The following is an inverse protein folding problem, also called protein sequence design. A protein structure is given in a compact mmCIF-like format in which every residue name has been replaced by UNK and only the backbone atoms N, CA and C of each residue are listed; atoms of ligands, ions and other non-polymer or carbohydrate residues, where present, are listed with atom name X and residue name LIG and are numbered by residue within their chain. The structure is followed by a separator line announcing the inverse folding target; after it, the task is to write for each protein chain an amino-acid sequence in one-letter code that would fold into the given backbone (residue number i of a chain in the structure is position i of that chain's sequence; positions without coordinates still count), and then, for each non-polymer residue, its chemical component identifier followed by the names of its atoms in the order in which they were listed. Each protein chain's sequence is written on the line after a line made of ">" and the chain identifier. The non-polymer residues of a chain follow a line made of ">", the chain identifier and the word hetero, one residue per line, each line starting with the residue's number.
data_IF_123251241974
#
_entry.id   IF_123251241974
#
_cell.length_a   1.000
_cell.length_b   1.000
_cell.length_c   1.000
_cell.angle_alpha   90.00
_cell.angle_beta   90.00
_cell.angle_gamma   90.00
#
_symmetry.space_group_name_H-M   'P 1'
#
loop_
_entity.id
_entity.type
_entity.pdbx_description
1 polymer ?
#
# COMPACT_ATOMS: atom_id res chain seq x y z
N UNK A 1 63.34 20.56 -2.93
CA UNK A 1 62.72 20.17 -3.72
C UNK A 1 63.10 18.56 -2.59
N UNK A 2 61.65 18.38 -1.82
CA UNK A 2 61.51 17.59 -0.70
C UNK A 2 60.07 17.00 -0.96
N UNK A 3 59.73 15.64 -1.62
CA UNK A 3 58.73 15.57 -2.22
C UNK A 3 57.55 15.28 -0.54
N UNK A 4 56.45 15.45 -0.25
CA UNK A 4 55.57 15.21 0.21
C UNK A 4 54.18 14.67 -0.44
N UNK A 5 53.77 13.68 -0.52
CA UNK A 5 52.61 12.57 -0.31
C UNK A 5 51.27 13.15 0.25
N UNK A 6 50.17 13.31 -1.06
CA UNK A 6 48.72 13.52 -1.07
C UNK A 6 47.80 12.10 -0.60
N UNK A 7 47.67 12.07 1.02
CA UNK A 7 46.52 10.97 1.20
C UNK A 7 45.00 11.87 0.92
N UNK A 8 44.50 10.75 0.02
CA UNK A 8 43.45 10.92 -0.16
C UNK A 8 42.53 11.21 0.91
N UNK A 9 41.72 12.59 0.82
CA UNK A 9 40.62 12.35 2.04
C UNK A 9 39.37 11.85 1.77
N UNK A 10 38.59 10.96 2.29
CA UNK A 10 37.35 10.23 2.44
C UNK A 10 36.59 11.46 3.21
N UNK A 11 35.76 12.17 2.67
CA UNK A 11 34.76 12.74 3.53
C UNK A 11 34.03 11.91 4.55
N UNK A 12 34.32 11.79 5.52
CA UNK A 12 33.84 10.77 6.99
C UNK A 12 32.44 11.93 7.32
N UNK A 13 31.15 11.03 6.86
CA UNK A 13 29.96 11.87 7.75
C UNK A 13 29.85 11.33 9.20
N UNK A 14 29.60 12.66 10.26
CA UNK A 14 29.76 11.89 11.66
C UNK A 14 28.84 11.04 11.84
N UNK A 15 29.60 10.22 13.17
CA UNK A 15 28.50 8.87 13.45
C UNK A 15 27.47 9.52 14.24
N UNK A 16 26.39 8.75 14.47
CA UNK A 16 25.11 9.12 14.71
C UNK A 16 25.48 9.11 16.36
N UNK A 17 25.25 10.25 16.93
CA UNK A 17 24.70 10.09 18.39
C UNK A 17 24.48 9.15 19.11
N UNK A 18 24.95 8.60 20.12
CA UNK A 18 25.10 7.42 20.50
C UNK A 18 23.87 7.88 21.51
N UNK A 19 22.37 7.24 21.42
CA UNK A 19 21.66 7.35 22.40
C UNK A 19 22.05 6.35 23.49
N UNK A 20 22.32 6.59 24.49
CA UNK A 20 22.62 5.71 25.92
C UNK A 20 22.07 4.42 25.73
N UNK A 21 22.75 3.17 26.66
CA UNK A 21 22.68 2.10 26.56
C UNK A 21 21.67 1.63 27.60
N UNK A 22 20.31 1.30 26.99
CA UNK A 22 19.20 0.46 27.74
C UNK A 22 19.38 -0.59 26.93
N UNK A 23 19.46 -1.82 27.98
CA UNK A 23 18.91 -3.33 27.10
C UNK A 23 18.50 -3.24 26.13
N UNK A 24 18.84 -3.73 25.11
CA UNK A 24 17.66 -4.29 23.31
C UNK A 24 17.17 -5.34 23.76
N UNK A 25 16.12 -4.71 23.51
CA UNK A 25 14.86 -5.34 23.44
C UNK A 25 15.22 -6.90 22.58
N UNK A 26 15.52 -8.19 22.89
CA UNK A 26 15.81 -8.98 21.69
C UNK A 26 14.62 -9.12 20.48
N UNK A 27 15.64 -9.09 19.55
CA UNK A 27 14.66 -9.87 18.28
C UNK A 27 14.41 -11.00 18.02
N UNK A 28 15.43 -11.66 18.36
CA UNK A 28 15.85 -13.07 17.95
C UNK A 28 14.92 -13.62 17.75
N UNK A 29 13.38 -13.96 18.12
CA UNK A 29 12.43 -14.66 17.96
C UNK A 29 11.51 -14.43 17.32
N UNK A 30 11.63 -13.10 16.88
CA UNK A 30 11.01 -12.21 15.92
C UNK A 30 11.20 -12.50 14.37
N UNK A 31 10.21 -12.69 13.68
CA UNK A 31 10.35 -12.32 11.66
C UNK A 31 10.89 -11.34 11.29
N UNK A 32 11.87 -11.31 10.74
CA UNK A 32 12.82 -10.38 10.20
C UNK A 32 11.83 -9.20 9.45
N UNK A 33 12.33 -7.64 9.69
CA UNK A 33 11.61 -6.85 8.71
C UNK A 33 12.13 -5.54 8.35
N UNK A 34 12.02 -4.88 7.39
CA UNK A 34 13.05 -4.12 6.80
C UNK A 34 12.84 -2.29 8.00
N UNK A 35 13.31 -1.79 8.48
CA UNK A 35 13.73 -0.23 9.31
C UNK A 35 13.82 0.50 8.29
N UNK A 36 14.63 0.17 7.00
CA UNK A 36 14.67 1.35 5.87
C UNK A 36 14.48 0.66 4.82
N UNK A 37 13.82 2.04 4.00
CA UNK A 37 13.30 1.78 1.96
C UNK A 37 14.50 0.90 1.36
N UNK A 38 15.86 0.99 1.99
CA UNK A 38 16.75 0.76 1.24
C UNK A 38 16.94 -1.14 1.37
N UNK A 39 16.21 -1.37 2.62
CA UNK A 39 16.49 -2.94 3.16
C UNK A 39 15.36 -3.75 2.35
N UNK A 40 14.56 -3.19 1.61
CA UNK A 40 13.36 -4.02 0.48
C UNK A 40 14.01 -4.54 -0.12
N UNK A 41 15.24 -3.68 -0.78
CA UNK A 41 15.97 -4.84 -1.64
C UNK A 41 16.36 -6.25 -1.54
N UNK A 42 16.05 -6.83 0.24
CA UNK A 42 16.36 -8.06 0.31
C UNK A 42 14.71 -8.72 0.82
N UNK A 43 13.89 -7.94 0.64
CA UNK A 43 12.38 -7.86 0.68
C UNK A 43 11.37 -8.27 -0.81
N UNK A 44 12.33 -9.53 -1.59
CA UNK A 44 12.26 -9.64 -3.15
C UNK A 44 11.84 -11.53 -3.13
N UNK A 45 10.88 -11.61 -2.06
CA UNK A 45 10.83 -13.12 -2.52
C UNK A 45 9.56 -13.47 -3.22
N UNK A 46 9.98 -13.86 -4.71
CA UNK A 46 8.74 -14.00 -5.73
C UNK A 46 8.38 -15.86 -5.81
N UNK A 47 6.81 -15.47 -5.54
CA UNK A 47 6.43 -17.49 -5.52
C UNK A 47 5.71 -17.80 -6.69
N UNK A 48 5.72 -17.02 -7.73
CA UNK A 48 4.81 -17.06 -9.08
C UNK A 48 5.15 -16.10 -9.93
N UNK A 49 4.97 -16.81 -11.61
CA UNK A 49 4.98 -15.94 -12.38
C UNK A 49 6.53 -14.92 -12.60
N UNK A 50 7.44 -15.43 -12.66
CA UNK A 50 8.50 -15.06 -12.70
C UNK A 50 9.10 -15.07 -13.42
N UNK A 51 10.08 -16.21 -13.87
CA UNK A 51 10.66 -16.70 -15.30
C UNK A 51 9.82 -17.37 -16.02
N UNK A 52 9.17 -18.44 -15.48
CA UNK A 52 8.18 -19.27 -15.73
C UNK A 52 6.62 -18.81 -15.66
N UNK A 53 6.09 -19.29 -16.33
CA UNK A 53 4.74 -19.73 -16.99
C UNK A 53 3.96 -20.83 -16.85
N UNK A 54 2.81 -20.85 -16.43
CA UNK A 54 1.86 -21.94 -16.33
C UNK A 54 1.67 -22.76 -17.01
N UNK A 55 1.31 -23.71 -17.16
CA UNK A 55 1.23 -24.88 -18.62
C UNK A 55 -0.39 -24.46 -18.59
N UNK A 56 -1.23 -23.80 -18.49
CA UNK A 56 -2.63 -22.84 -18.94
C UNK A 56 -2.42 -21.20 -19.27
N UNK A 57 -1.22 -20.97 -19.20
CA UNK A 57 -0.82 -19.74 -19.55
C UNK A 57 -0.91 -19.51 -20.70
N UNK A 58 -1.41 -18.45 -21.48
CA UNK A 58 -1.61 -18.22 -22.70
C UNK A 58 -0.60 -17.96 -23.41
N UNK A 59 0.98 -17.50 -22.88
CA UNK A 59 1.97 -17.59 -23.85
C UNK A 59 2.91 -18.40 -23.38
N UNK A 60 2.37 -19.78 -22.69
CA UNK A 60 3.43 -20.77 -22.26
C UNK A 60 4.20 -21.52 -23.51
N UNK A 61 3.25 -21.94 -24.47
CA UNK A 61 4.16 -22.36 -25.87
C UNK A 61 4.58 -21.42 -26.74
N UNK A 62 4.32 -20.00 -26.23
CA UNK A 62 5.41 -18.38 -27.68
C UNK A 62 6.15 -18.52 -26.86
N UNK A 63 7.42 -19.02 -27.95
CA UNK A 63 9.22 -18.28 -27.16
C UNK A 63 9.29 -17.03 -27.62
N UNK A 64 8.52 -16.46 -28.76
CA UNK A 64 9.02 -15.06 -28.43
C UNK A 64 8.22 -13.89 -27.04
N UNK A 65 7.22 -14.51 -26.58
CA UNK A 65 6.53 -13.80 -25.40
C UNK A 65 7.36 -14.30 -24.21
N UNK A 66 7.67 -15.68 -24.02
CA UNK A 66 8.80 -16.42 -22.78
C UNK A 66 10.21 -15.75 -22.50
N UNK A 67 10.71 -15.15 -24.16
CA UNK A 67 12.25 -14.22 -23.78
C UNK A 67 11.92 -12.83 -23.82
N UNK A 68 10.55 -12.38 -24.03
CA UNK A 68 10.17 -11.25 -23.81
C UNK A 68 10.09 -10.78 -21.98
N UNK A 69 9.56 -11.90 -21.56
CA UNK A 69 9.11 -11.87 -19.99
C UNK A 69 10.75 -11.67 -19.34
N UNK A 70 11.30 -12.59 -20.16
CA UNK A 70 13.29 -12.91 -19.12
C UNK A 70 13.87 -11.75 -19.10
N UNK A 71 13.06 -10.36 -20.18
CA UNK A 71 13.88 -9.19 -20.17
C UNK A 71 13.09 -8.70 -18.91
N UNK A 72 12.54 -8.56 -18.67
CA UNK A 72 11.25 -7.83 -17.47
C UNK A 72 11.87 -8.53 -16.52
N UNK A 73 11.75 -9.89 -16.15
CA UNK A 73 12.26 -10.21 -14.86
C UNK A 73 13.80 -9.61 -14.56
N UNK A 74 14.78 -9.98 -15.62
CA UNK A 74 15.77 -9.11 -15.48
C UNK A 74 16.05 -7.75 -14.92
N UNK A 75 15.48 -6.78 -15.44
CA UNK A 75 15.17 -5.67 -15.66
C UNK A 75 15.02 -5.41 -13.41
N UNK A 76 13.80 -5.92 -12.82
CA UNK A 76 13.00 -6.69 -11.80
C UNK A 76 14.41 -7.20 -11.20
N UNK A 77 15.22 -7.61 -11.39
CA UNK A 77 16.00 -8.22 -10.51
C UNK A 77 17.54 -7.52 -10.49
N UNK A 78 17.54 -6.40 -11.46
CA UNK A 78 18.68 -5.67 -12.08
C UNK A 78 18.85 -4.27 -10.30
N UNK A 79 17.39 -4.19 -10.27
CA UNK A 79 16.78 -2.65 -9.81
C UNK A 79 17.28 -2.72 -8.56
N UNK A 80 17.68 -1.98 -7.98
CA UNK A 80 18.29 -1.35 -6.87
C UNK A 80 17.90 -0.19 -6.08
N UNK A 81 17.64 -0.20 -4.78
CA UNK A 81 16.61 1.15 -4.12
C UNK A 81 17.93 2.75 -4.74
N UNK A 82 16.87 3.56 -4.49
CA UNK A 82 17.88 5.20 -5.17
C UNK A 82 18.23 5.06 -7.29
N UNK A 83 18.02 3.75 -8.09
CA UNK A 83 18.27 4.15 -9.10
C UNK A 83 16.88 4.54 -9.59
N UNK A 84 16.99 5.16 -10.68
CA UNK A 84 15.85 5.49 -11.60
C UNK A 84 15.57 3.81 -12.18
N UNK A 85 13.41 3.94 -12.26
CA UNK A 85 13.21 2.52 -12.88
C UNK A 85 14.12 2.54 -14.23
N UNK A 86 14.45 1.78 -14.64
CA UNK A 86 14.45 1.50 -16.32
C UNK A 86 13.37 1.64 -17.06
N UNK A 87 13.85 2.63 -18.29
CA UNK A 87 12.27 2.60 -19.21
C UNK A 87 12.73 1.42 -20.00
N UNK A 88 10.91 1.14 -20.61
CA UNK A 88 10.99 -0.29 -21.33
C UNK A 88 10.80 0.43 -22.83
N UNK A 89 11.41 -0.63 -23.89
CA UNK A 89 10.61 -0.08 -25.42
C UNK A 89 9.56 -0.72 -25.37
N UNK A 90 8.40 -0.61 -25.16
CA UNK A 90 7.10 -1.77 -25.44
C UNK A 90 7.02 -1.54 -27.10
N UNK A 91 6.80 -3.13 -27.44
CA UNK A 91 6.76 -3.23 -28.91
C UNK A 91 5.25 -2.94 -29.25
N UNK A 92 5.09 -2.67 -30.90
CA UNK A 92 3.81 -2.21 -30.97
C UNK A 92 3.19 -3.29 -31.19
N UNK A 93 2.91 -4.56 -30.75
CA UNK A 93 1.53 -5.71 -30.30
C UNK A 93 1.39 -5.55 -28.63
N UNK A 94 2.60 -4.73 -27.86
CA UNK A 94 2.05 -4.38 -26.60
C UNK A 94 1.42 -3.24 -26.58
N UNK A 95 1.86 -2.01 -26.69
CA UNK A 95 1.09 -0.77 -26.76
C UNK A 95 -0.45 -1.29 -27.50
N UNK A 96 -0.39 -1.75 -28.79
CA UNK A 96 -1.55 -2.68 -29.34
C UNK A 96 -2.97 -2.88 -28.26
N UNK A 97 -2.32 -4.27 -27.53
CA UNK A 97 -2.59 -4.68 -26.38
C UNK A 97 -3.27 -3.63 -25.10
N UNK A 98 -2.58 -3.18 -24.99
CA UNK A 98 -2.77 -2.11 -23.87
C UNK A 98 -3.50 -1.19 -24.32
N UNK A 99 -3.42 -0.70 -25.78
CA UNK A 99 -4.72 0.19 -26.19
C UNK A 99 -6.63 -0.29 -26.20
N UNK A 100 -6.38 -2.02 -26.57
CA UNK A 100 -7.49 -2.58 -26.57
C UNK A 100 -8.60 -2.71 -24.55
N UNK A 101 -7.67 -2.88 -24.04
CA UNK A 101 -7.46 -2.79 -22.67
C UNK A 101 -7.75 -1.58 -22.12
N UNK A 102 -7.25 -0.38 -22.28
CA UNK A 102 -7.53 0.85 -21.95
C UNK A 102 -8.89 1.47 -22.20
N UNK A 103 -8.86 1.44 -23.66
CA UNK A 103 -10.51 1.48 -24.25
C UNK A 103 -11.80 0.79 -23.57
N UNK A 104 -11.84 0.17 -23.29
CA UNK A 104 -12.73 -0.75 -22.75
C UNK A 104 -13.15 -0.64 -21.82
N UNK A 105 -12.15 -0.46 -20.56
CA UNK A 105 -12.26 -0.15 -19.77
C UNK A 105 -12.59 1.11 -19.08
N UNK A 106 -12.19 1.69 -19.67
CA UNK A 106 -12.42 3.73 -19.46
C UNK A 106 -14.09 3.86 -19.75
N UNK A 107 -14.47 3.03 -20.91
CA UNK A 107 -16.04 3.53 -21.12
C UNK A 107 -16.42 3.30 -19.37
N UNK A 108 -16.21 1.71 -18.87
CA UNK A 108 -16.90 1.34 -17.82
C UNK A 108 -16.56 2.19 -16.67
N UNK A 109 -15.22 2.66 -16.70
CA UNK A 109 -14.76 3.58 -15.36
C UNK A 109 -15.93 4.98 -15.23
N UNK A 110 -16.46 5.64 -16.76
CA UNK A 110 -17.40 7.10 -16.48
C UNK A 110 -18.59 6.45 -15.12
N UNK A 111 -19.26 5.14 -15.75
CA UNK A 111 -20.43 4.72 -14.89
C UNK A 111 -20.11 4.03 -13.57
N UNK A 112 -19.02 3.40 -13.01
CA UNK A 112 -18.51 2.60 -12.12
C UNK A 112 -17.19 2.60 -11.56
N UNK A 113 -16.73 3.30 -11.68
CA UNK A 113 -15.44 3.76 -10.39
C UNK A 113 -15.61 4.52 -9.89
N UNK A 114 -15.30 4.59 -8.35
CA UNK A 114 -15.77 5.64 -7.40
C UNK A 114 -14.97 6.83 -8.08
N UNK A 115 -15.07 8.02 -7.42
CA UNK A 115 -14.94 9.45 -7.49
C UNK A 115 -13.27 9.73 -7.73
N UNK A 116 -13.14 9.15 -6.64
CA UNK A 116 -11.27 9.45 -6.54
C UNK A 116 -10.21 8.58 -7.29
N UNK A 117 -10.70 7.88 -8.03
CA UNK A 117 -10.21 7.39 -9.25
C UNK A 117 -10.13 8.39 -10.06
N UNK A 118 -11.61 8.96 -10.86
CA UNK A 118 -11.85 9.43 -11.82
C UNK A 118 -11.49 11.01 -11.70
N UNK A 119 -11.00 11.56 -10.78
CA UNK A 119 -10.39 12.72 -10.29
C UNK A 119 -9.06 12.79 -10.36
N UNK A 120 -8.28 11.65 -10.08
CA UNK A 120 -6.83 11.50 -10.57
C UNK A 120 -6.60 11.06 -11.80
N UNK A 121 -7.44 10.94 -12.82
CA UNK A 121 -7.71 10.18 -13.88
C UNK A 121 -6.44 11.13 -15.08
N UNK A 122 -7.59 12.29 -15.04
CA UNK A 122 -7.05 13.45 -16.31
C UNK A 122 -5.54 13.84 -15.83
N UNK A 123 -5.41 13.33 -14.28
CA UNK A 123 -3.71 13.88 -13.91
C UNK A 123 -2.78 13.21 -14.64
N UNK A 124 -2.77 11.55 -14.60
CA UNK A 124 -2.19 10.41 -15.55
C UNK A 124 -2.84 10.71 -17.11
N UNK A 125 -3.20 11.22 -17.27
CA UNK A 125 -3.46 11.33 -19.04
C UNK A 125 -2.39 12.19 -18.89
N UNK A 126 -2.01 13.55 -18.35
CA UNK A 126 -1.47 14.42 -18.74
C UNK A 126 -0.08 14.04 -18.60
N UNK A 127 0.44 14.30 -17.26
CA UNK A 127 1.41 14.00 -16.49
C UNK A 127 1.97 12.99 -16.45
N UNK A 128 1.03 11.14 -16.65
CA UNK A 128 2.50 10.01 -17.01
C UNK A 128 1.98 9.33 -18.11
N UNK A 129 1.20 9.48 -19.47
CA UNK A 129 1.03 9.48 -20.50
C UNK A 129 0.31 8.25 -20.68
N UNK A 130 -0.98 8.33 -19.83
CA UNK A 130 -2.18 7.33 -20.01
C UNK A 130 -2.83 7.58 -21.46
N UNK A 131 -2.93 6.96 -22.43
CA UNK A 131 -3.32 6.90 -23.38
C UNK A 131 -3.43 5.64 -24.37
N UNK A 132 -4.23 5.58 -24.77
CA UNK A 132 -4.53 3.94 -25.87
C UNK A 132 -3.46 3.79 -26.66
N UNK A 133 -2.91 4.64 -27.27
CA UNK A 133 -1.41 4.37 -28.16
C UNK A 133 -0.03 4.45 -27.39
N UNK A 134 -0.07 4.30 -26.16
CA UNK A 134 0.95 4.58 -24.85
C UNK A 134 1.07 4.24 -23.50
N UNK A 135 1.59 2.99 -23.39
CA UNK A 135 2.12 2.34 -22.36
C UNK A 135 2.45 3.00 -21.51
N UNK A 136 2.34 3.56 -20.15
CA UNK A 136 2.81 4.36 -19.66
C UNK A 136 4.17 3.90 -19.19
N UNK A 137 5.43 4.54 -18.31
CA UNK A 137 6.45 3.93 -17.98
C UNK A 137 6.05 4.02 -16.42
N UNK A 138 6.90 3.67 -15.51
CA UNK A 138 7.06 3.58 -14.44
C UNK A 138 8.03 4.46 -13.57
N UNK A 139 8.95 4.82 -13.95
CA UNK A 139 9.66 6.14 -13.38
C UNK A 139 8.52 7.60 -13.57
N UNK A 140 8.12 7.28 -14.46
CA UNK A 140 7.02 8.69 -15.05
C UNK A 140 5.73 8.57 -13.82
N UNK A 141 5.34 7.63 -13.27
CA UNK A 141 3.90 7.39 -12.60
C UNK A 141 4.43 7.50 -11.00
N UNK A 142 5.82 6.80 -10.71
CA UNK A 142 6.58 6.91 -9.55
C UNK A 142 7.08 8.29 -9.27
N UNK A 143 7.53 8.90 -10.21
CA UNK A 143 7.63 10.25 -9.55
C UNK A 143 6.73 10.97 -9.71
N UNK A 144 5.16 10.97 -10.12
CA UNK A 144 3.50 11.37 -9.85
C UNK A 144 3.60 11.25 -9.11
N UNK A 145 3.61 9.88 -8.46
CA UNK A 145 2.95 9.27 -7.27
C UNK A 145 3.46 9.76 -5.68
N UNK A 146 5.15 9.80 -6.00
CA UNK A 146 5.61 10.70 -5.58
C UNK A 146 5.16 11.75 -5.18
N UNK A 147 4.98 12.83 -5.46
CA UNK A 147 4.63 13.93 -5.40
C UNK A 147 2.82 14.46 -4.99
N UNK A 148 2.55 13.27 -5.37
CA UNK A 148 1.04 13.41 -4.83
C UNK A 148 0.51 13.09 -3.15
N UNK A 149 1.18 11.64 -3.16
CA UNK A 149 0.92 10.61 -1.70
C UNK A 149 1.91 10.46 -1.37
N UNK A 150 3.64 10.70 -2.07
CA UNK A 150 4.28 9.84 -1.70
C UNK A 150 4.74 8.42 -1.58
N UNK A 151 3.80 7.84 -2.20
CA UNK A 151 4.09 6.31 -2.96
C UNK A 151 5.23 6.39 -4.10
N UNK A 152 5.67 5.50 -4.26
CA UNK A 152 6.70 5.14 -5.18
C UNK A 152 7.07 3.60 -5.91
N UNK A 153 7.36 4.04 -6.74
CA UNK A 153 7.14 1.96 -7.27
C UNK A 153 8.58 1.63 -7.49
N UNK A 154 8.49 -0.02 -7.53
CA UNK A 154 9.55 -0.78 -7.35
C UNK A 154 9.20 -1.61 -8.33
N UNK A 155 10.12 -1.99 -10.12
CA UNK A 155 9.67 -2.87 -10.74
C UNK A 155 9.73 -4.32 -10.29
N UNK A 156 9.25 -5.23 -10.14
CA UNK A 156 9.05 -6.73 -9.59
C UNK A 156 8.78 -7.71 -11.02
N UNK A 157 9.49 -8.89 -10.27
CA UNK A 157 9.79 -9.85 -11.35
C UNK A 157 8.35 -10.57 -11.42
N UNK A 158 7.19 -10.73 -10.45
CA UNK A 158 6.56 -11.61 -10.55
C UNK A 158 5.55 -11.56 -9.06
N UNK A 159 4.94 -12.21 -8.73
CA UNK A 159 4.12 -12.56 -7.42
C UNK A 159 4.75 -12.84 -6.32
N UNK A 160 4.72 -11.84 -5.16
CA UNK A 160 5.92 -11.32 -4.21
C UNK A 160 4.86 -12.71 -2.92
N UNK A 161 6.07 -13.02 -2.01
CA UNK A 161 5.24 -13.35 -1.02
C UNK A 161 4.08 -12.02 -0.14
N UNK A 162 3.08 -12.34 0.61
CA UNK A 162 2.41 -11.41 0.88
C UNK A 162 3.21 -10.49 1.93
N UNK A 163 4.13 -11.36 2.92
CA UNK A 163 4.88 -10.58 3.72
C UNK A 163 5.84 -9.52 3.19
N UNK A 164 6.70 -9.92 2.22
CA UNK A 164 7.19 -8.78 1.01
C UNK A 164 6.52 -7.77 0.60
N UNK A 165 5.61 -7.90 -0.25
CA UNK A 165 4.69 -7.10 -0.98
C UNK A 165 3.79 -6.31 -0.11
N UNK A 166 3.43 -6.59 1.56
CA UNK A 166 2.95 -5.57 2.40
C UNK A 166 4.06 -4.94 3.45
N UNK A 167 4.84 -5.67 3.16
CA UNK A 167 6.49 -4.80 3.81
C UNK A 167 6.64 -3.32 2.86
N UNK A 168 6.73 -3.42 1.29
CA UNK A 168 6.55 -2.31 0.59
C UNK A 168 5.82 -1.08 0.67
N UNK A 169 4.51 -1.86 0.97
CA UNK A 169 2.78 -0.72 1.07
C UNK A 169 3.85 0.46 2.65
N UNK A 170 4.31 -0.45 3.64
CA UNK A 170 4.63 -0.07 4.92
C UNK A 170 5.45 1.26 4.45
N UNK A 171 5.95 1.53 3.64
CA UNK A 171 7.27 2.38 3.06
C UNK A 171 6.78 3.53 2.07
N UNK A 172 5.29 2.94 1.76
CA UNK A 172 4.55 3.36 0.42
C UNK A 172 5.29 3.07 -0.77
N UNK A 173 5.91 1.98 -0.92
CA UNK A 173 6.23 1.18 -2.25
C UNK A 173 5.78 0.37 -2.56
N UNK A 174 4.93 0.56 -3.80
CA UNK A 174 3.87 -0.57 -4.74
C UNK A 174 5.00 -1.21 -5.31
N UNK A 175 5.22 -2.67 -5.37
CA UNK A 175 5.99 -3.36 -6.01
C UNK A 175 4.88 -3.51 -7.54
N UNK A 176 5.47 -3.20 -9.11
CA UNK A 176 4.81 -2.96 -9.76
C UNK A 176 5.55 -4.05 -11.14
N UNK A 177 4.81 -4.62 -11.46
CA UNK A 177 5.27 -5.40 -12.98
C UNK A 177 5.44 -4.68 -13.84
N UNK A 178 6.04 -4.58 -15.10
CA UNK A 178 6.23 -4.20 -16.20
C UNK A 178 6.00 -5.02 -17.60
N UNK A 179 6.05 -6.22 -17.32
CA UNK A 179 5.04 -7.06 -18.66
C UNK A 179 4.02 -6.79 -19.01
N UNK A 180 4.23 -7.13 -20.27
CA UNK A 180 2.42 -7.01 -20.23
C UNK A 180 1.62 -8.30 -20.91
N UNK A 181 0.34 -8.60 -20.71
CA UNK A 181 -0.61 -9.89 -20.95
C UNK A 181 -0.62 -10.53 -22.17
N UNK A 182 -0.71 -11.60 -22.37
CA UNK A 182 -0.09 -12.13 -23.68
C UNK A 182 -1.69 -11.26 -24.52
N UNK A 183 -1.34 -11.19 -26.07
CA UNK A 183 -1.78 -10.80 -27.05
C UNK A 183 -2.83 -11.49 -27.47
N UNK A 184 -3.00 -12.83 -27.09
CA UNK A 184 -4.10 -13.54 -27.87
C UNK A 184 -5.92 -13.10 -26.72
N UNK A 185 -5.55 -12.85 -25.60
CA UNK A 185 -6.58 -12.50 -25.09
C UNK A 185 -6.23 -11.21 -24.14
N UNK A 186 -6.50 -10.39 -24.46
CA UNK A 186 -6.46 -8.88 -23.79
C UNK A 186 -7.26 -8.32 -22.43
N UNK A 187 -8.43 -9.33 -22.46
CA UNK A 187 -9.30 -9.28 -21.15
C UNK A 187 -8.82 -10.27 -20.30
N UNK A 188 -8.54 -11.29 -20.84
CA UNK A 188 -8.11 -12.27 -19.48
C UNK A 188 -6.62 -11.93 -19.38
N UNK A 189 -6.16 -12.10 -17.85
CA UNK A 189 -5.06 -12.45 -17.85
C UNK A 189 -5.11 -12.68 -15.80
N UNK A 190 -4.27 -14.24 -15.78
CA UNK A 190 -4.16 -15.08 -14.24
C UNK A 190 -3.12 -14.43 -13.09
N UNK A 191 -2.60 -13.07 -14.09
CA UNK A 191 -1.38 -12.50 -13.58
C UNK A 191 -1.64 -11.10 -13.34
N UNK A 192 -1.09 -10.39 -12.63
CA UNK A 192 -1.10 -9.01 -12.52
C UNK A 192 -0.07 -8.84 -13.36
N UNK A 193 -0.29 -8.46 -14.69
CA UNK A 193 0.83 -7.68 -15.69
C UNK A 193 0.33 -6.07 -15.57
N UNK A 194 1.42 -5.09 -15.90
CA UNK A 194 1.43 -3.75 -16.16
C UNK A 194 -0.29 -3.27 -16.47
N UNK A 195 -0.79 -3.66 -17.12
CA UNK A 195 -2.07 -3.28 -17.51
C UNK A 195 -2.94 -2.87 -16.07
N UNK A 196 -2.62 -4.21 -15.34
CA UNK A 196 -3.44 -4.08 -14.23
C UNK A 196 -2.65 -3.28 -13.52
N UNK A 197 -1.38 -3.36 -12.58
CA UNK A 197 -0.57 -2.46 -12.09
C UNK A 197 -1.30 -0.85 -12.34
N UNK A 198 -1.01 -0.23 -14.02
CA UNK A 198 -0.91 0.83 -13.95
C UNK A 198 -2.91 1.26 -14.24
N UNK A 199 -3.64 0.34 -14.54
CA UNK A 199 -4.85 0.59 -14.61
C UNK A 199 -6.01 0.71 -13.33
N UNK A 200 -5.38 -0.47 -12.43
CA UNK A 200 -6.15 -0.84 -11.21
C UNK A 200 -5.84 0.14 -10.33
N UNK A 201 -4.24 0.38 -9.74
CA UNK A 201 -3.63 0.77 -8.88
C UNK A 201 -3.70 1.59 -8.66
N UNK A 202 -2.41 2.57 -9.62
CA UNK A 202 -2.27 3.99 -9.86
C UNK A 202 -3.21 4.80 -9.60
N UNK A 203 -4.36 4.51 -10.21
CA UNK A 203 -5.49 6.15 -9.91
C UNK A 203 -5.85 6.56 -8.56
N UNK A 204 -5.45 5.30 -7.71
CA UNK A 204 -6.39 5.20 -5.97
C UNK A 204 -4.97 5.26 -5.44
N UNK A 205 -3.90 5.22 -5.84
CA UNK A 205 -2.53 5.07 -4.74
C UNK A 205 -2.33 7.20 -4.85
N UNK A 206 -3.08 7.30 -5.98
CA UNK A 206 -2.60 9.31 -6.27
C UNK A 206 -3.92 9.88 -5.20
N UNK A 207 -4.51 8.91 -4.46
CA UNK A 207 -5.33 9.65 -3.20
C UNK A 207 -5.05 9.38 -2.12
N UNK A 208 -4.55 10.79 -1.30
CA UNK A 208 -3.76 10.26 0.37
C UNK A 208 -4.81 9.74 0.98
N UNK A 209 -6.07 9.48 0.77
CA UNK A 209 -6.45 8.71 1.94
C UNK A 209 -6.69 7.38 1.31
N UNK A 210 -6.89 6.79 0.53
CA UNK A 210 -6.39 5.28 -0.31
C UNK A 210 -4.93 5.53 -0.04
N UNK A 211 -4.21 6.18 -0.29
CA UNK A 211 -2.36 5.99 -0.01
C UNK A 211 -2.35 5.41 1.50
N UNK A 212 -2.68 6.54 2.28
CA UNK A 212 -2.53 6.13 4.08
C UNK A 212 -2.79 4.84 4.07
N UNK A 213 -4.07 4.29 3.77
CA UNK A 213 -4.82 2.95 4.32
C UNK A 213 -4.24 1.82 3.45
N UNK A 214 -3.55 1.94 2.50
CA UNK A 214 -2.39 0.82 2.15
C UNK A 214 -1.29 1.35 3.02
N UNK A 215 -0.94 2.37 3.60
CA UNK A 215 0.39 2.11 3.95
C UNK A 215 -0.12 1.21 5.20
N UNK A 216 -0.99 1.47 5.88
CA UNK A 216 -1.51 1.34 7.38
C UNK A 216 -1.58 -0.45 7.64
N UNK A 217 -1.74 -1.47 6.46
CA UNK A 217 -1.95 -2.65 5.82
C UNK A 217 -0.66 -3.09 6.23
N UNK A 218 0.53 -1.85 5.41
CA UNK A 218 1.98 -2.49 5.53
C UNK A 218 2.36 -2.56 6.94
N UNK A 219 2.20 -1.17 7.68
CA UNK A 219 3.01 -1.14 8.94
C UNK A 219 2.25 -2.43 9.81
N UNK A 220 1.19 -2.33 9.70
CA UNK A 220 0.59 -3.58 10.08
C UNK A 220 0.94 -5.17 10.22
N UNK A 221 1.59 -5.85 9.12
CA UNK A 221 2.03 -6.71 8.62
C UNK A 221 3.63 -6.66 9.48
N UNK A 222 4.58 -5.26 9.84
CA UNK A 222 5.69 -5.09 9.97
C UNK A 222 6.02 -6.08 11.56
N UNK A 223 6.83 -7.20 11.25
CA UNK A 223 7.00 -8.21 12.85
C UNK A 223 5.97 -8.83 13.60
N UNK A 224 4.83 -9.01 12.41
CA UNK A 224 3.73 -9.89 12.51
C UNK A 224 3.97 -11.32 12.64
N UNK A 225 3.42 -12.27 12.85
CA UNK A 225 3.12 -13.83 12.18
C UNK A 225 2.78 -14.07 11.00
N UNK A 226 2.92 -15.53 10.44
CA UNK A 226 2.37 -15.55 9.16
C UNK A 226 1.19 -15.83 9.34
N UNK A 227 0.09 -15.88 10.25
CA UNK A 227 -1.17 -16.34 10.39
C UNK A 227 -2.03 -14.59 10.19
N UNK A 228 -0.85 -14.10 10.97
CA UNK A 228 -1.27 -12.28 11.20
C UNK A 228 -1.14 -11.53 9.35
N UNK A 229 0.06 -12.10 8.98
CA UNK A 229 0.11 -11.49 7.42
C UNK A 229 -0.85 -12.26 6.79
N UNK A 230 -0.86 -13.45 6.54
CA UNK A 230 -2.20 -13.93 5.93
C UNK A 230 -3.66 -13.39 5.98
N UNK A 231 -3.90 -12.95 7.40
CA UNK A 231 -5.34 -12.44 7.69
C UNK A 231 -5.06 -11.20 6.72
N UNK A 232 -3.93 -10.70 6.98
CA UNK A 232 -3.54 -8.75 6.30
C UNK A 232 -3.98 -8.77 4.48
N UNK A 233 -3.16 -9.92 4.25
CA UNK A 233 -3.16 -10.15 2.73
C UNK A 233 -4.35 -10.28 2.35
N UNK A 234 -5.39 -10.92 3.43
CA UNK A 234 -7.11 -11.04 2.81
C UNK A 234 -7.59 -10.27 3.12
N UNK A 235 -7.32 -9.10 3.64
CA UNK A 235 -8.23 -7.82 3.91
C UNK A 235 -7.51 -6.96 2.55
N UNK A 236 -6.20 -7.07 2.51
CA UNK A 236 -5.86 -6.32 1.33
C UNK A 236 -6.68 -6.89 -0.21
N UNK A 237 -6.74 -7.90 -0.50
CA UNK A 237 -7.65 -8.32 -1.30
C UNK A 237 -8.95 -8.16 -1.53
N UNK A 238 -9.25 -8.52 -0.26
CA UNK A 238 -11.55 -7.78 -0.55
C UNK A 238 -10.91 -6.18 -0.49
N UNK A 239 -10.09 -5.74 -0.46
CA UNK A 239 -10.38 -4.28 0.20
C UNK A 239 -9.55 -3.85 -1.30
N UNK A 240 -7.95 -3.51 -1.06
CA UNK A 240 -7.43 -3.07 -2.63
C UNK A 240 -7.48 -3.49 -4.18
N UNK A 241 -7.63 -5.21 -3.80
CA UNK A 241 -8.04 -5.89 -5.30
C UNK A 241 -9.29 -5.64 -5.56
N UNK A 242 -10.23 -5.70 -4.74
CA UNK A 242 -11.77 -6.04 -5.01
C UNK A 242 -12.74 -5.84 -4.24
N UNK A 243 -12.38 -4.42 -3.30
CA UNK A 243 -13.46 -4.06 -2.76
C UNK A 243 -14.10 -2.77 -3.58
N UNK A 244 -15.32 -2.61 -2.95
CA UNK A 244 -16.33 -1.31 -3.37
C UNK A 244 -16.33 -0.51 -2.01
N UNK A 245 -16.99 0.72 -2.79
CA UNK A 245 -17.49 2.10 -1.73
C UNK A 245 -19.02 2.03 -2.16
N UNK A 246 -19.61 2.75 -1.05
CA UNK A 246 -21.27 3.67 -1.18
C UNK A 246 -20.92 4.81 -1.39
N UNK A 247 -21.18 5.62 -2.81
CA UNK A 247 -21.24 7.01 -2.71
C UNK A 247 -22.21 7.48 -3.16
N UNK A 248 -23.11 8.35 -2.72
CA UNK A 248 -24.61 9.39 -3.04
C UNK A 248 -25.08 8.14 -3.27
N UNK A 249 -25.27 7.23 -1.92
CA UNK A 249 -26.22 5.88 -2.19
C UNK A 249 -25.89 5.08 -2.96
N UNK A 250 -25.24 5.27 -4.54
CA UNK A 250 -24.63 4.12 -5.14
C UNK A 250 -23.12 3.54 -4.71
N UNK A 251 -23.53 1.85 -5.15
CA UNK A 251 -21.99 1.03 -5.54
C UNK A 251 -21.21 1.62 -6.55
N UNK A 252 -20.20 1.55 -6.36
CA UNK A 252 -18.64 2.04 -6.82
C UNK A 252 -17.59 1.24 -6.50
N UNK A 253 -16.58 1.11 -7.64
CA UNK A 253 -15.73 0.27 -7.18
C UNK A 253 -14.17 0.68 -7.69
N UNK A 254 -13.54 -0.03 -6.51
CA UNK A 254 -11.93 1.18 -6.42
C UNK A 254 -11.53 -0.23 -6.31
N UNK A 255 -11.54 -1.48 -6.24
CA UNK A 255 -10.76 -2.83 -6.17
C UNK A 255 -10.30 -2.50 -7.70
N UNK A 256 -8.32 -2.81 -7.14
CA UNK A 256 -7.62 -2.91 -8.50
C UNK A 256 -7.89 -3.77 -9.13
N UNK A 257 -7.94 -5.37 -9.14
CA UNK A 257 -8.80 -6.41 -9.70
C UNK A 257 -10.10 -5.64 -10.45
N UNK A 258 -11.19 -5.50 -10.19
CA UNK A 258 -12.48 -5.12 -11.08
C UNK A 258 -11.56 -4.02 -11.78
N UNK A 259 -10.82 -2.36 -11.28
CA UNK A 259 -10.62 -2.21 -12.09
C UNK A 259 -9.79 -2.32 -13.43
N UNK A 260 -9.14 -3.58 -13.71
CA UNK A 260 -8.24 -4.09 -14.43
C UNK A 260 -9.11 -5.39 -15.39
N UNK A 261 -9.86 -5.66 -15.09
CA UNK A 261 -10.64 -6.81 -15.78
C UNK A 261 -12.29 -6.48 -15.79
N UNK A 262 -11.79 -6.66 -17.58
CA UNK A 262 -13.62 -6.16 -17.98
C UNK A 262 -14.87 -6.89 -17.23
N UNK A 263 -14.24 -8.34 -17.53
CA UNK A 263 -14.95 -9.49 -17.39
C UNK A 263 -15.72 -9.13 -15.40
N UNK A 264 -14.32 -9.37 -14.86
CA UNK A 264 -14.81 -9.29 -13.32
C UNK A 264 -15.11 -7.91 -12.72
N UNK A 265 -15.36 -6.93 -13.55
CA UNK A 265 -16.48 -5.34 -13.42
C UNK A 265 -17.56 -5.24 -13.72
N UNK A 266 -18.24 -6.05 -15.04
CA UNK A 266 -19.20 -6.35 -14.74
C UNK A 266 -19.58 -7.46 -14.76
N UNK A 267 -19.43 -8.35 -14.01
CA UNK A 267 -20.34 -9.58 -13.26
C UNK A 267 -20.03 -9.24 -11.55
N UNK A 268 -19.09 -8.27 -11.53
CA UNK A 268 -19.33 -7.37 -9.71
C UNK A 268 -20.27 -6.63 -9.94
N UNK A 269 -20.96 -5.83 -11.06
CA UNK A 269 -21.97 -4.96 -11.50
C UNK A 269 -23.64 -5.55 -11.44
N UNK A 270 -23.43 -6.68 -12.21
CA UNK A 270 -24.08 -7.09 -13.09
C UNK A 270 -25.19 -8.25 -11.79
N UNK A 271 -24.16 -9.06 -11.16
CA UNK A 271 -24.49 -10.35 -10.40
C UNK A 271 -24.19 -10.30 -9.05
N UNK A 272 -24.15 -8.61 -8.51
CA UNK A 272 -23.88 -8.45 -7.11
C UNK A 272 -24.34 -8.10 -6.14
N UNK A 273 -25.56 -7.99 -6.24
CA UNK A 273 -26.82 -7.25 -5.46
C UNK A 273 -27.02 -8.15 -4.05
N UNK A 274 -26.81 -9.63 -4.75
CA UNK A 274 -26.95 -10.33 -3.36
C UNK A 274 -25.90 -11.06 -3.12
N UNK A 275 -24.44 -10.48 -3.31
CA UNK A 275 -23.39 -11.20 -2.99
C UNK A 275 -22.90 -9.74 -2.16
N UNK A 276 -22.96 -8.83 -2.08
CA UNK A 276 -22.40 -7.39 -1.54
C UNK A 276 -22.70 -7.61 -0.05
N UNK A 277 -21.31 -7.28 0.62
CA UNK A 277 -21.55 -7.50 2.10
C UNK A 277 -20.62 -6.00 2.83
N UNK A 278 -21.53 -5.49 3.48
CA UNK A 278 -20.59 -4.56 4.30
C UNK A 278 -19.10 -4.87 4.95
N UNK A 279 -18.01 -4.30 5.19
CA UNK A 279 -16.68 -4.47 5.19
C UNK A 279 -16.58 -4.97 6.23
N UNK A 280 -16.19 -5.81 7.18
CA UNK A 280 -16.15 -6.31 8.45
C UNK A 280 -14.82 -7.30 8.56
N UNK A 281 -13.60 -6.60 8.79
CA UNK A 281 -12.63 -6.63 8.97
C UNK A 281 -12.43 -8.66 9.58
N UNK A 282 -12.74 -8.66 10.57
CA UNK A 282 -13.07 -9.92 11.77
C UNK A 282 -13.79 -11.03 10.67
N UNK A 283 -14.89 -11.02 9.77
CA UNK A 283 -15.39 -12.14 9.03
C UNK A 283 -14.67 -12.13 7.59
N UNK A 284 -13.98 -10.92 7.67
CA UNK A 284 -12.96 -10.46 5.61
C UNK A 284 -11.93 -11.69 6.16
N UNK A 285 -10.82 -11.38 7.10
CA UNK A 285 -10.07 -11.76 7.20
C UNK A 285 -9.90 -13.48 7.01
N UNK A 286 -11.34 -14.17 7.32
CA UNK A 286 -11.35 -15.50 7.05
C UNK A 286 -11.99 -15.96 5.29
N UNK A 287 -12.16 -15.38 4.68
CA UNK A 287 -12.70 -15.51 3.44
C UNK A 287 -11.52 -15.98 2.46
N UNK A 288 -12.07 -16.73 1.73
CA UNK A 288 -11.08 -17.67 0.59
C UNK A 288 -10.63 -16.57 -0.65
N UNK A 289 -9.67 -16.27 -0.75
CA UNK A 289 -8.78 -15.30 -1.88
C UNK A 289 -9.75 -16.82 -3.08
N UNK A 290 -9.97 -15.99 -4.38
CA UNK A 290 -9.88 -17.24 -5.60
C UNK A 290 -9.36 -16.12 -6.52
N UNK A 291 -7.90 -16.61 -7.20
CA UNK A 291 -6.88 -15.99 -8.10
C UNK A 291 -7.21 -16.78 -9.48
N UNK A 292 -8.60 -17.78 -9.88
CA UNK A 292 -8.35 -18.50 -11.21
C UNK A 292 -10.26 -18.26 -11.48
N UNK A 293 -10.82 -17.75 -10.79
CA UNK A 293 -12.37 -17.68 -11.32
C UNK A 293 -12.78 -16.71 -10.41
N UNK A 294 -14.09 -15.80 -10.72
CA UNK A 294 -14.49 -14.88 -10.29
C UNK A 294 -14.89 -14.76 -9.09
N UNK A 295 -15.21 -13.79 -8.25
CA UNK A 295 -14.85 -13.65 -6.72
C UNK A 295 -16.61 -13.47 -6.19
N UNK A 296 -16.52 -15.04 -5.38
CA UNK A 296 -18.11 -15.37 -4.30
C UNK A 296 -18.86 -14.21 -3.61
N UNK A 297 -17.88 -12.98 -3.12
CA UNK A 297 -18.47 -12.17 -2.53
C UNK A 297 -17.66 -10.53 -2.94
N UNK A 298 -18.13 -9.63 -2.77
CA UNK A 298 -17.55 -8.00 -2.53
C UNK A 298 -17.57 -7.80 -1.15
N UNK A 299 -16.96 -6.85 -1.09
CA UNK A 299 -16.99 -6.02 0.77
C UNK A 299 -17.23 -4.78 0.07
N UNK A 300 -18.34 -3.54 1.13
CA UNK A 300 -18.49 -2.20 0.93
C UNK A 300 -18.12 -1.43 2.13
N UNK A 301 -17.26 -0.17 1.86
CA UNK A 301 -17.31 0.91 2.38
C UNK A 301 -17.80 2.07 2.10
N UNK A 302 -18.64 3.07 3.19
CA UNK A 302 -19.27 4.24 2.46
C UNK A 302 -18.19 5.17 2.19
N UNK A 303 -16.85 5.19 3.05
CA UNK A 303 -15.90 6.29 2.96
C UNK A 303 -14.16 4.97 2.81
N UNK A 304 -13.12 5.54 2.40
CA UNK A 304 -12.04 5.27 2.80
C UNK A 304 -11.60 5.56 4.20
N UNK A 305 -12.18 6.90 4.71
CA UNK A 305 -11.98 6.56 6.16
C UNK A 305 -12.45 5.64 7.24
N UNK A 306 -13.62 5.21 6.78
CA UNK A 306 -13.85 4.36 7.63
C UNK A 306 -13.24 2.85 7.32
N UNK A 307 -12.92 2.20 5.99
CA UNK A 307 -12.17 1.31 5.95
C UNK A 307 -10.59 1.57 6.27
N UNK A 308 -10.47 2.58 6.87
CA UNK A 308 -8.67 2.87 7.22
C UNK A 308 -9.35 2.77 8.83
N UNK A 309 -10.09 3.37 9.61
CA UNK A 309 -10.38 2.77 10.97
C UNK A 309 -10.59 1.78 11.25
N UNK A 310 -11.67 1.19 10.80
CA UNK A 310 -11.40 -0.53 11.16
C UNK A 310 -10.61 -1.12 10.75
N UNK A 311 -9.24 -1.09 10.02
CA UNK A 311 -8.43 -1.74 10.09
C UNK A 311 -7.30 -1.10 10.88
N UNK A 312 -7.21 -0.12 11.51
CA UNK A 312 -6.50 0.04 12.90
C UNK A 312 -6.73 -0.51 13.94
N UNK A 313 -8.53 -0.62 14.53
CA UNK A 313 -9.03 -1.64 15.45
C UNK A 313 -8.69 -2.79 15.01
N UNK A 314 -8.60 -3.43 13.85
CA UNK A 314 -8.16 -4.70 13.33
C UNK A 314 -6.72 -5.13 14.19
N UNK A 315 -5.97 -4.43 13.44
CA UNK A 315 -4.72 -4.23 13.42
C UNK A 315 -3.83 -4.41 15.20
N UNK A 316 -4.72 -3.52 16.24
CA UNK A 316 -4.48 -3.68 17.63
C UNK A 316 -4.59 -4.94 18.18
N UNK A 317 -5.12 -5.85 17.66
CA UNK A 317 -5.30 -7.34 17.54
C UNK A 317 -4.27 -8.42 17.22
N UNK A 318 -3.40 -7.67 16.14
CA UNK A 318 -2.11 -7.96 16.11
C UNK A 318 -0.62 -8.16 17.18
N UNK A 319 -0.75 -9.77 17.76
CA UNK A 319 0.37 -9.40 18.92
C UNK A 319 1.91 -8.95 18.36
N UNK A 320 2.12 -7.63 19.06
CA UNK A 320 3.72 -7.55 19.00
C UNK A 320 3.76 -6.73 20.20
N UNK A 321 4.92 -6.92 20.35
CA UNK A 321 5.50 -6.20 21.93
C UNK A 321 6.07 -4.97 21.65
N UNK A 322 5.70 -3.79 20.68
CA UNK A 322 6.14 -2.79 20.28
C UNK A 322 5.12 -2.04 19.74
N UNK A 323 4.85 -0.85 19.59
CA UNK A 323 4.28 0.13 18.66
C UNK A 323 5.48 0.32 17.26
N UNK A 324 5.03 0.47 16.05
CA UNK A 324 5.48 1.09 14.63
C UNK A 324 5.04 2.57 14.48
N UNK A 325 5.95 3.56 14.01
CA UNK A 325 6.16 4.16 13.33
C UNK A 325 6.27 4.74 12.26
N UNK A 326 6.01 5.03 10.94
CA UNK A 326 6.85 5.36 9.70
C UNK A 326 7.14 7.21 10.05
N UNK A 327 8.78 7.13 9.50
CA UNK A 327 9.37 8.71 9.37
C UNK A 327 9.35 8.73 8.28
N UNK A 328 8.47 9.64 7.70
CA UNK A 328 8.61 10.09 6.43
C UNK A 328 9.86 10.91 5.89
N UNK A 329 10.50 11.39 6.41
CA UNK A 329 11.65 12.20 5.86
C UNK A 329 13.01 11.24 6.06
N UNK A 330 13.08 10.42 6.65
CA UNK A 330 14.21 9.00 6.80
C UNK A 330 13.83 8.32 5.69
N UNK A 331 12.41 8.01 5.61
CA UNK A 331 12.08 6.74 4.94
C UNK A 331 12.16 5.32 5.59
N UNK A 332 12.14 5.81 7.38
CA UNK A 332 12.40 4.55 8.54
C UNK A 332 11.31 3.99 8.98
N UNK A 333 11.35 2.91 9.32
CA UNK A 333 10.29 2.28 10.54
C UNK A 333 10.74 2.73 12.10
N UNK A 334 10.46 3.45 12.44
CA UNK A 334 10.44 3.38 14.44
C UNK A 334 9.74 2.90 15.30
N UNK A 335 10.88 1.40 15.81
CA UNK A 335 10.28 0.42 16.72
C UNK A 335 10.19 1.75 18.17
N UNK A 336 9.38 1.63 18.72
CA UNK A 336 8.25 2.31 19.59
C UNK A 336 8.68 0.90 20.97
N UNK A 337 9.63 0.89 21.28
CA UNK A 337 10.12 -0.20 22.36
C UNK A 337 9.97 0.08 23.52
N UNK A 338 9.97 1.37 23.98
CA UNK A 338 10.30 1.85 25.25
C UNK A 338 9.24 3.42 25.58
N UNK A 339 9.41 3.67 26.65
CA UNK A 339 8.90 5.05 27.19
C UNK A 339 9.89 6.57 26.64
N UNK A 340 11.52 6.44 26.19
CA UNK A 340 11.62 7.11 25.90
C UNK A 340 11.69 7.49 24.45
N UNK A 341 11.77 6.37 23.92
CA UNK A 341 11.02 6.48 22.28
C UNK A 341 9.86 6.98 22.04
N UNK A 342 8.95 6.54 22.82
CA UNK A 342 7.63 7.36 22.75
C UNK A 342 7.52 8.50 23.02
N UNK A 343 8.27 9.41 24.20
CA UNK A 343 8.35 10.51 24.58
C UNK A 343 8.82 10.92 23.47
N UNK A 344 9.66 10.60 22.76
CA UNK A 344 10.61 11.80 21.65
C UNK A 344 9.18 12.25 20.61
N UNK A 345 8.60 10.98 20.40
CA UNK A 345 7.83 11.26 19.32
C UNK A 345 6.66 11.77 19.81
N UNK A 346 6.27 12.10 21.18
CA UNK A 346 4.94 12.98 21.55
C UNK A 346 5.80 14.34 21.66
N UNK A 347 6.88 14.71 22.07
CA UNK A 347 7.83 15.81 21.60
C UNK A 347 7.68 16.74 20.50
N UNK A 348 7.95 15.65 19.32
CA UNK A 348 7.42 16.15 17.92
C UNK A 348 6.28 16.59 17.90
N UNK A 349 5.34 15.58 17.78
CA UNK A 349 3.81 15.94 17.56
C UNK A 349 3.44 17.18 18.35
N UNK A 350 4.00 17.59 19.76
CA UNK A 350 3.75 18.60 20.56
C UNK A 350 4.32 19.52 19.95
N UNK A 351 5.20 19.67 18.77
CA UNK A 351 5.55 20.64 17.90
C UNK A 351 4.65 20.90 17.04
N UNK A 352 4.49 19.80 16.14
CA UNK A 352 2.81 20.27 15.14
C UNK A 352 1.61 21.07 15.95
N UNK A 353 1.24 20.16 16.82
CA UNK A 353 0.14 21.29 17.70
C UNK A 353 0.57 22.81 18.05
N UNK A 354 1.83 22.55 18.34
CA UNK A 354 2.00 24.46 18.28
C UNK A 354 1.81 24.82 17.30
N UNK A 355 2.17 24.57 15.71
CA UNK A 355 1.79 25.17 14.74
C UNK A 355 0.31 25.44 14.27
N UNK A 356 -0.50 23.99 14.32
CA UNK A 356 -2.36 24.00 14.35
C UNK A 356 -2.23 25.01 15.18
N UNK A 357 -2.08 25.70 16.66
CA UNK A 357 -2.28 26.73 17.81
C UNK A 357 -1.95 27.46 17.12
N UNK A 358 -0.81 28.43 16.71
CA UNK A 358 -0.48 29.37 15.93
C UNK A 358 -1.59 29.85 14.61
N UNK A 359 -2.06 28.47 14.22
CA UNK A 359 -2.66 29.19 12.33
C UNK A 359 -3.71 29.27 13.47
N UNK A 360 -4.57 29.01 14.29
CA UNK A 360 -5.12 28.93 14.49
C UNK A 360 -5.69 30.21 15.27
N UNK A 361 -4.83 30.84 16.05
CA UNK A 361 -4.89 31.84 16.95
C UNK A 361 -4.28 33.47 15.47
N UNK A 362 -4.37 32.76 14.25
CA UNK A 362 -4.07 34.03 13.21
C UNK A 362 -4.95 33.79 12.75
N UNK A 363 -5.87 32.78 12.13
CA UNK A 363 -7.14 32.75 11.63
C UNK A 363 -8.56 32.90 12.65
N UNK A 364 -8.42 32.85 13.98
CA UNK A 364 -10.00 33.28 14.63
C UNK A 364 -9.97 34.84 14.97
N UNK A 365 -8.40 35.60 14.63
CA UNK A 365 -8.83 36.92 14.71
C UNK A 365 -9.15 37.42 13.05
N UNK A 366 -9.20 36.82 12.13
CA UNK A 366 -9.76 37.36 11.10
C UNK A 366 -11.20 36.31 10.80
N UNK A 367 -11.40 35.18 10.82
CA UNK A 367 -12.64 34.48 10.90
C UNK A 367 -13.51 34.19 11.32
N UNK A 368 -14.64 34.71 11.98
CA UNK A 368 -15.54 34.53 13.38
C UNK A 368 -16.36 33.45 13.05
N UNK A 369 -16.45 32.51 11.79
CA UNK A 369 -17.08 31.35 11.28
C UNK A 369 -15.85 29.54 12.20
N UNK A 370 -14.94 29.79 12.55
CA UNK A 370 -13.99 28.90 13.14
C UNK A 370 -14.79 28.18 13.86
N UNK A 371 -14.67 27.01 13.91
CA UNK A 371 -15.40 26.02 15.20
C UNK A 371 -14.46 25.41 15.88
N UNK A 372 -13.55 26.13 16.98
CA UNK A 372 -13.03 25.69 17.67
C UNK A 372 -13.04 24.68 18.12
N UNK A 373 -14.06 24.59 19.18
CA UNK A 373 -14.66 23.56 20.14
C UNK A 373 -14.19 22.10 19.03
N UNK A 374 -15.26 22.03 17.93
CA UNK A 374 -14.94 20.84 17.30
C UNK A 374 -13.06 20.14 16.70
N UNK A 375 -12.66 21.67 16.51
CA UNK A 375 -11.55 21.21 15.88
C UNK A 375 -10.80 20.53 17.44
N UNK A 376 -10.84 21.04 18.70
CA UNK A 376 -10.56 20.75 20.18
C UNK A 376 -11.20 19.10 20.33
N UNK A 377 -12.27 18.62 20.02
CA UNK A 377 -12.55 17.59 20.09
C UNK A 377 -11.44 16.42 18.87
N UNK A 378 -11.82 16.85 18.07
CA UNK A 378 -10.79 16.20 16.95
C UNK A 378 -9.34 15.46 17.50
N UNK A 379 -8.77 16.88 18.37
CA UNK A 379 -7.53 16.11 19.06
C UNK A 379 -7.47 15.51 20.37
N UNK A 380 -8.31 15.51 20.88
CA UNK A 380 -8.70 14.30 22.50
C UNK A 380 -9.30 13.59 22.31
N UNK A 381 -9.90 12.94 20.81
CA UNK A 381 -10.62 11.77 20.75
C UNK A 381 -9.46 10.64 19.75
N UNK A 382 -8.62 10.82 19.52
CA UNK A 382 -7.07 10.64 19.46
C UNK A 382 -6.42 9.94 20.67
N UNK A 383 -6.46 10.62 21.96
CA UNK A 383 -5.76 9.85 22.57
C UNK A 383 -6.46 9.65 24.02
N UNK A 384 -7.78 8.74 23.94
CA UNK A 384 -8.15 8.11 25.05
C UNK A 384 -7.82 7.24 24.77
N UNK A 385 -7.37 6.29 26.01
CA UNK A 385 -7.16 5.28 26.32
C UNK A 385 -8.33 4.77 26.40
N UNK A 386 -9.23 2.97 26.44
CA UNK A 386 -9.55 2.74 27.21
C UNK A 386 -9.07 2.18 28.02
N UNK A 387 -9.05 2.24 29.03
CA UNK A 387 -8.82 1.06 30.11
C UNK A 387 -10.19 -0.30 30.55
N UNK A 388 -9.60 -1.18 29.57
CA UNK A 388 -9.92 -2.19 29.25
C UNK A 388 -9.13 -3.02 30.73
N UNK A 389 -9.75 -3.39 31.93
CA UNK A 389 -10.03 -4.63 32.31
C UNK A 389 -8.83 -4.49 33.79
N UNK A 390 -9.46 -3.99 34.92
CA UNK A 390 -9.53 -4.62 35.91
C UNK A 390 -10.42 -4.55 36.95
N UNK A 391 -11.20 -5.57 36.79
CA UNK A 391 -12.27 -6.25 37.70
C UNK A 391 -11.61 -6.15 39.50
N UNK A 392 -13.07 -5.49 39.83
CA UNK A 392 -12.65 -5.08 41.32
C UNK A 392 -12.38 -6.84 42.46
N UNK A 393 -11.09 -7.18 42.84
CA UNK A 393 -11.87 -8.15 43.31
C UNK A 393 -12.77 -8.19 44.27
N UNK A 394 -14.11 -9.15 44.46
CA UNK A 394 -14.98 -9.08 45.50
C UNK A 394 -13.96 -9.73 46.57
N UNK A 395 -14.10 -9.28 48.00
CA UNK A 395 -13.93 -9.52 49.19
C UNK A 395 -14.54 -10.68 49.22
N UNK A 396 -14.14 -12.12 49.30
CA UNK A 396 -14.90 -13.09 50.02
C UNK A 396 -15.49 -12.68 51.91
N UNK A 397 -16.98 -12.71 52.17
CA UNK A 397 -17.02 -12.18 53.53
C UNK A 397 -16.49 -13.76 54.53
N UNK A 398 -15.65 -13.22 55.54
CA UNK A 398 -15.24 -14.03 56.70
C UNK A 398 -16.31 -14.73 57.09
N UNK A 399 -16.25 -15.98 57.39
CA UNK A 399 -18.05 -16.58 58.18
C UNK A 399 -17.07 -17.02 59.54
N UNK A 400 -17.12 -15.71 60.78
CA UNK A 400 -17.02 -16.20 62.07
C UNK A 400 -18.19 -16.41 62.63
N UNK A 401 -18.91 -17.19 62.77
CA UNK A 401 -19.46 -18.07 64.17
C UNK A 401 -20.37 -19.07 63.79
#
# INVERSE_FOLDING_TARGET
>A
MVIGSYGTGAEQFPPPTPLSATTSFDFDDMPWFPKKISELDNAQNVLMYGSELDADHPGFKDPVYRKRREQFFRIAMNYKHGQPIPKVKYTEEEVKTWGVVFRELHKLYLQHACREYLENWPQLVKYCGYREDNLPQLQDVSVFLKRKTGFQLRPVAGYLSPRDFLSGLAFRVFHCTQYIRHASDPFYTPEPDCCHELLGHMPLLANPSFAQFSQELGLASLGACDEDVTKLATLYFFTVEFGLCKQDGELKVYGAGLLSSVAELKHAIENSTSKVKRFDPEATAKQECIITDFQLGYWYTDTFEEAKEKMRTFAEQIQRPFGIRYNPYTQSVEVLSNAQKITAVVSELRGDLCIVNSALKKISARDATLDINQITTLLQTGLTMEENGVAPKEAKPDKSK
#
